data_IF_968068972996
#
_entry.id   IF_968068972996
#
_cell.length_a   1.000
_cell.length_b   1.000
_cell.length_c   1.000
_cell.angle_alpha   90.00
_cell.angle_beta   90.00
_cell.angle_gamma   90.00
#
_symmetry.space_group_name_H-M   'P 1'
#
loop_
_entity.id
_entity.type
_entity.pdbx_description
1 polymer ?
#
# COMPACT_ATOMS: atom_id res chain seq x y z
N UNK A 1 1.85 19.24 -7.56
CA UNK A 1 1.79 18.04 -7.93
C UNK A 1 2.23 17.95 -9.29
N UNK A 2 2.82 16.98 -9.92
CA UNK A 2 3.47 17.15 -11.15
C UNK A 2 2.07 17.06 -12.10
N UNK A 3 2.38 17.68 -13.17
CA UNK A 3 0.96 17.95 -14.20
C UNK A 3 0.74 16.64 -14.80
N UNK A 4 1.75 16.19 -14.62
CA UNK A 4 1.22 14.06 -15.25
C UNK A 4 0.58 13.54 -14.39
N UNK A 5 0.28 13.67 -13.44
CA UNK A 5 -0.38 13.13 -11.72
C UNK A 5 -2.01 13.59 -12.45
N UNK A 6 -2.73 12.48 -13.18
CA UNK A 6 -4.31 12.93 -13.63
C UNK A 6 -4.73 11.90 -13.01
N UNK A 7 -6.17 11.76 -13.06
CA UNK A 7 -7.42 10.78 -12.30
C UNK A 7 -7.02 9.87 -13.74
N UNK A 8 -7.36 8.63 -14.17
CA UNK A 8 -7.03 7.25 -14.70
C UNK A 8 -5.88 6.60 -15.19
N UNK A 9 -4.60 7.42 -14.55
CA UNK A 9 -3.57 6.48 -14.57
C UNK A 9 -3.73 5.44 -13.39
N UNK A 10 -2.97 3.81 -14.33
CA UNK A 10 -2.95 2.90 -13.86
C UNK A 10 -1.37 2.16 -13.59
N UNK A 11 -1.87 1.24 -13.33
CA UNK A 11 0.02 0.12 -13.35
C UNK A 11 -0.60 -1.22 -13.31
N UNK A 12 0.04 -2.40 -13.36
CA UNK A 12 0.08 -3.86 -12.94
C UNK A 12 1.67 -3.93 -13.15
N UNK A 13 1.50 -4.76 -12.03
CA UNK A 13 2.43 -5.10 -11.17
C UNK A 13 2.10 -6.64 -10.94
N UNK A 14 3.34 -7.81 -11.41
CA UNK A 14 3.32 -9.28 -10.92
C UNK A 14 4.15 -9.63 -9.69
N UNK A 15 3.90 -10.18 -9.11
CA UNK A 15 4.19 -10.20 -7.92
C UNK A 15 4.49 -11.97 -7.67
N UNK A 16 5.46 -12.33 -7.24
CA UNK A 16 5.71 -14.01 -7.04
C UNK A 16 6.00 -13.91 -5.94
N UNK A 17 4.64 -15.05 -5.32
CA UNK A 17 4.53 -15.50 -4.12
C UNK A 17 5.29 -16.62 -3.33
N UNK A 18 6.04 -15.74 -2.56
CA UNK A 18 7.55 -16.60 -2.32
C UNK A 18 7.22 -16.66 -0.49
N UNK A 19 7.94 -17.34 -0.28
CA UNK A 19 7.63 -17.76 1.12
C UNK A 19 7.46 -16.41 2.46
N UNK A 20 8.00 -15.52 2.28
CA UNK A 20 7.69 -14.70 3.31
C UNK A 20 6.76 -13.85 3.05
N UNK A 21 6.18 -13.77 2.06
CA UNK A 21 4.50 -13.28 1.48
C UNK A 21 3.82 -14.27 2.30
N UNK A 22 4.02 -15.76 2.78
CA UNK A 22 2.97 -16.36 2.83
C UNK A 22 3.10 -17.03 4.32
N UNK A 23 1.58 -17.65 4.49
CA UNK A 23 1.45 -17.98 6.17
C UNK A 23 0.96 -19.49 6.37
N UNK A 24 1.36 -20.44 7.30
CA UNK A 24 0.89 -21.60 7.32
C UNK A 24 -0.08 -22.14 8.05
N UNK A 25 -1.24 -21.49 7.98
CA UNK A 25 -2.04 -21.54 8.65
C UNK A 25 -2.90 -23.48 8.65
N UNK A 26 -2.86 -23.84 7.32
CA UNK A 26 -3.49 -24.61 6.22
C UNK A 26 -2.18 -25.56 6.56
N UNK A 27 -0.89 -25.56 7.42
CA UNK A 27 -0.14 -26.60 6.83
C UNK A 27 1.06 -26.33 5.64
N UNK A 28 2.22 -26.77 6.20
CA UNK A 28 3.53 -26.13 5.54
C UNK A 28 3.25 -26.29 4.29
N UNK A 29 2.37 -27.44 3.58
CA UNK A 29 2.40 -27.71 2.07
C UNK A 29 1.42 -26.81 1.50
N UNK A 30 0.40 -26.04 2.68
CA UNK A 30 -0.75 -25.19 1.52
C UNK A 30 -0.25 -23.47 2.62
N UNK A 31 0.69 -23.43 2.16
CA UNK A 31 1.27 -21.90 2.77
C UNK A 31 0.89 -21.09 1.67
N UNK A 32 -0.05 -20.08 1.66
CA UNK A 32 -0.86 -19.06 1.07
C UNK A 32 -0.54 -17.62 1.12
N UNK A 33 -0.70 -16.53 0.00
CA UNK A 33 -0.40 -15.23 0.66
C UNK A 33 -1.33 -14.84 1.36
N UNK A 34 -0.37 -14.12 2.74
CA UNK A 34 -1.27 -13.25 3.37
C UNK A 34 -1.81 -12.12 3.22
N UNK A 35 -2.78 -11.75 3.75
CA UNK A 35 -3.57 -10.47 3.79
C UNK A 35 -3.19 -9.68 3.93
N UNK A 36 -2.30 -9.36 5.26
CA UNK A 36 -1.06 -8.53 5.39
C UNK A 36 -0.07 -8.23 3.62
N UNK A 37 0.70 -9.33 3.85
CA UNK A 37 1.28 -9.18 2.19
C UNK A 37 0.32 -8.57 1.15
N UNK A 38 -0.48 -8.68 0.84
CA UNK A 38 -0.75 -8.73 -0.17
C UNK A 38 -1.63 -6.97 -0.22
N UNK A 39 -1.64 -6.93 1.02
CA UNK A 39 -2.30 -5.77 1.14
C UNK A 39 -0.86 -4.57 0.90
N UNK A 40 0.29 -4.97 1.20
CA UNK A 40 1.77 -4.19 1.47
C UNK A 40 1.93 -3.74 0.32
N UNK A 41 1.81 -4.83 -0.81
CA UNK A 41 2.38 -5.12 -2.03
C UNK A 41 1.21 -4.40 -3.06
N UNK A 42 -0.42 -4.45 -2.51
CA UNK A 42 -1.21 -2.87 -2.95
C UNK A 42 -0.28 -1.86 -3.13
N UNK A 43 -0.32 -1.44 -1.82
CA UNK A 43 0.11 0.18 -1.36
C UNK A 43 1.88 0.34 -2.07
N UNK A 44 1.99 -0.53 -1.87
CA UNK A 44 3.59 -0.11 -3.21
C UNK A 44 3.11 0.20 -4.50
N UNK A 45 2.07 -0.87 -4.85
CA UNK A 45 1.95 -0.47 -5.99
C UNK A 45 0.79 0.53 -6.41
N UNK A 46 0.29 1.14 -5.72
CA UNK A 46 -0.34 2.88 -5.65
C UNK A 46 1.05 3.99 -5.41
N UNK A 47 1.71 3.86 -4.26
CA UNK A 47 2.70 4.93 -4.17
C UNK A 47 3.81 4.55 -5.12
N UNK A 48 4.67 3.55 -5.79
CA UNK A 48 4.98 3.74 -7.29
C UNK A 48 4.60 4.35 -7.61
N UNK A 49 3.48 4.41 -8.20
CA UNK A 49 2.82 5.26 -9.34
C UNK A 49 2.46 6.58 -9.24
N UNK A 50 2.39 7.06 -7.81
CA UNK A 50 2.31 8.60 -7.25
C UNK A 50 3.54 9.15 -7.62
N UNK A 51 4.83 7.98 -7.27
CA UNK A 51 6.43 8.46 -7.14
C UNK A 51 6.41 8.70 -8.52
N UNK A 52 6.07 7.85 -9.67
CA UNK A 52 7.06 8.29 -10.75
C UNK A 52 6.20 9.80 -11.69
N UNK A 53 5.30 10.24 -10.56
CA UNK A 53 4.42 11.69 -11.49
C UNK A 53 4.49 12.79 -10.08
N UNK A 54 4.86 12.55 -9.38
CA UNK A 54 5.45 13.64 -8.39
C UNK A 54 6.18 14.54 -8.08
N UNK A 55 6.53 15.33 -7.86
CA UNK A 55 7.75 16.27 -7.98
C UNK A 55 8.97 15.79 -6.77
N UNK A 56 10.00 16.53 -6.63
CA UNK A 56 11.34 15.92 -5.96
C UNK A 56 10.60 16.69 -4.25
N UNK A 57 10.89 15.14 -3.88
CA UNK A 57 11.19 16.14 -1.91
C UNK A 57 9.56 15.72 -1.65
N UNK A 58 8.74 14.71 -2.41
CA UNK A 58 7.39 14.04 -2.16
C UNK A 58 7.28 12.88 -2.65
N UNK A 59 6.42 12.19 -0.97
CA UNK A 59 6.18 10.86 -1.00
C UNK A 59 4.40 10.85 -0.73
N UNK A 60 4.09 9.87 -0.70
CA UNK A 60 2.56 9.81 -0.05
C UNK A 60 2.55 8.66 1.08
N UNK A 61 1.40 8.78 1.95
CA UNK A 61 1.05 7.89 3.09
C UNK A 61 -0.12 7.15 2.77
N UNK A 62 -0.01 5.94 3.13
CA UNK A 62 -1.90 5.67 3.15
C UNK A 62 -2.44 6.01 4.14
N UNK A 63 -4.12 6.16 3.96
CA UNK A 63 -4.89 6.42 4.87
C UNK A 63 -6.03 5.94 5.14
N UNK A 64 -6.67 5.02 4.16
CA UNK A 64 -7.63 4.47 4.21
C UNK A 64 -7.52 2.79 3.26
N UNK A 65 -7.87 2.08 3.84
CA UNK A 65 -7.71 0.53 3.01
C UNK A 65 -9.25 -0.03 2.75
N UNK A 66 -9.86 -0.44 1.90
CA UNK A 66 -11.04 -1.23 1.68
C UNK A 66 -10.70 -2.33 0.99
N UNK A 67 -10.15 -3.73 1.52
CA UNK A 67 -9.69 -4.78 0.74
C UNK A 67 -10.77 -5.62 0.88
N UNK A 68 -11.39 -6.62 0.48
CA UNK A 68 -11.82 -7.76 0.07
C UNK A 68 -10.71 -9.15 -0.46
N UNK A 69 -10.40 -9.73 0.27
CA UNK A 69 -9.27 -11.09 -0.48
C UNK A 69 -10.38 -12.26 -0.67
N UNK A 70 -10.64 -12.25 -1.64
CA UNK A 70 -11.52 -13.44 -2.02
C UNK A 70 -11.14 -14.33 -2.94
N UNK A 71 -9.56 -14.58 -2.88
CA UNK A 71 -8.99 -16.07 -3.58
C UNK A 71 -7.75 -16.45 -3.02
N UNK A 72 -7.70 -17.42 -2.05
CA UNK A 72 -6.03 -17.60 -1.82
C UNK A 72 -5.42 -18.48 -3.01
N UNK A 73 -4.10 -17.98 -2.78
CA UNK A 73 -2.96 -17.82 -3.47
C UNK A 73 -1.71 -19.07 -2.82
N UNK A 74 -1.15 -19.77 -3.41
CA UNK A 74 -0.14 -20.42 -3.10
C UNK A 74 1.23 -19.83 -3.19
N UNK A 75 1.68 -20.26 -2.50
CA UNK A 75 3.13 -20.27 -2.81
C UNK A 75 4.38 -20.75 -3.74
N UNK A 76 4.83 -20.33 -4.28
CA UNK A 76 4.99 -20.37 -5.77
C UNK A 76 4.10 -19.73 -7.17
N UNK A 77 3.27 -19.42 -6.42
CA UNK A 77 2.37 -18.74 -7.99
C UNK A 77 2.59 -17.73 -7.80
N UNK A 78 1.68 -16.93 -8.75
CA UNK A 78 2.44 -15.06 -9.14
C UNK A 78 0.74 -14.90 -8.65
N UNK A 79 0.84 -13.77 -8.76
CA UNK A 79 -0.28 -12.77 -8.38
C UNK A 79 -0.21 -11.06 -9.03
N UNK A 80 -1.37 -10.86 -10.08
CA UNK A 80 -1.00 -9.64 -10.59
C UNK A 80 -1.98 -8.64 -9.87
N UNK A 81 -1.19 -7.39 -9.92
CA UNK A 81 -1.98 -6.75 -8.92
C UNK A 81 -2.12 -5.31 -10.10
N UNK A 82 -3.50 -4.90 -10.04
CA UNK A 82 -3.74 -3.67 -11.25
C UNK A 82 -4.28 -2.49 -10.09
N UNK A 83 -3.88 -1.04 -10.39
CA UNK A 83 -4.11 0.08 -9.36
C UNK A 83 -4.36 1.01 -10.89
N UNK A 84 -5.55 1.80 -10.59
CA UNK A 84 -5.83 3.17 -11.30
C UNK A 84 -6.30 4.09 -10.45
N UNK A 85 -5.45 5.04 -10.61
CA UNK A 85 -6.01 6.17 -9.64
C UNK A 85 -7.19 6.63 -10.17
N UNK A 86 -8.03 6.43 -9.35
CA UNK A 86 -9.50 6.82 -9.45
C UNK A 86 -9.72 8.25 -9.01
N UNK A 87 -9.59 9.26 -8.01
CA UNK A 87 -9.87 10.44 -8.03
C UNK A 87 -8.35 10.92 -7.41
N UNK A 88 -8.58 12.42 -7.54
CA UNK A 88 -7.56 13.69 -7.22
C UNK A 88 -8.02 14.96 -6.74
N UNK A 89 -7.88 15.05 -5.35
CA UNK A 89 -8.51 15.95 -4.71
C UNK A 89 -7.37 16.92 -3.81
N UNK A 90 -6.76 17.67 -4.14
CA UNK A 90 -5.82 18.26 -4.07
C UNK A 90 -4.61 17.58 -3.83
N UNK A 91 -4.09 17.12 -2.33
CA UNK A 91 -3.06 16.07 -1.95
C UNK A 91 -3.89 14.93 -1.45
N UNK A 92 -5.08 14.75 -1.51
CA UNK A 92 -5.67 13.21 -1.38
C UNK A 92 -5.98 12.65 -2.80
N UNK A 93 -5.89 11.51 -2.85
CA UNK A 93 -5.44 10.46 -3.73
C UNK A 93 -6.86 9.37 -3.32
N UNK A 94 -7.06 8.58 -4.45
CA UNK A 94 -7.87 7.59 -4.24
C UNK A 94 -7.73 6.63 -4.71
N UNK A 95 -7.49 5.46 -5.09
CA UNK A 95 -7.26 4.57 -6.29
C UNK A 95 -7.87 3.35 -5.89
N UNK A 96 -8.70 2.53 -7.16
CA UNK A 96 -9.20 1.48 -6.95
C UNK A 96 -8.20 0.08 -7.82
N UNK A 97 -8.53 -0.86 -6.87
CA UNK A 97 -7.73 -1.92 -7.44
C UNK A 97 -8.12 -3.43 -7.36
N UNK A 98 -7.65 -4.35 -8.04
CA UNK A 98 -8.03 -5.57 -8.39
C UNK A 98 -6.45 -6.28 -8.53
N UNK A 99 -6.45 -7.79 -7.98
CA UNK A 99 -5.49 -8.54 -8.02
C UNK A 99 -6.24 -9.89 -8.14
N UNK A 100 -5.44 -11.13 -9.38
CA UNK A 100 -5.77 -11.76 -9.82
C UNK A 100 -4.86 -12.76 -10.14
N UNK A 101 -4.85 -13.91 -9.74
CA UNK A 101 -3.60 -15.19 -9.82
C UNK A 101 -4.01 -15.95 -11.39
N UNK A 102 -3.40 -16.77 -11.81
CA UNK A 102 -4.06 -17.29 -12.93
C UNK A 102 -4.99 -18.42 -12.74
N UNK A 103 -5.62 -18.42 -11.97
CA UNK A 103 -6.75 -19.11 -11.77
C UNK A 103 -8.11 -18.50 -11.34
N UNK A 104 -7.89 -17.37 -10.72
CA UNK A 104 -9.32 -16.63 -10.02
C UNK A 104 -9.00 -15.51 -9.77
N UNK A 105 -9.88 -13.99 -9.90
CA UNK A 105 -9.80 -12.95 -8.60
C UNK A 105 -9.41 -13.28 -7.11
N UNK A 106 -8.18 -12.82 -7.02
CA UNK A 106 -7.45 -12.88 -5.69
C UNK A 106 -8.06 -11.63 -4.35
N UNK A 107 -8.29 -10.44 -4.66
CA UNK A 107 -8.32 -9.54 -4.44
C UNK A 107 -9.30 -7.92 -5.32
N UNK A 108 -10.25 -7.56 -4.65
CA UNK A 108 -10.46 -5.82 -4.97
C UNK A 108 -10.78 -4.75 -4.12
N UNK A 109 -10.87 -3.44 -4.12
CA UNK A 109 -11.23 -3.02 -3.08
C UNK A 109 -10.47 -1.56 -3.65
N UNK A 110 -10.23 -0.83 -2.28
CA UNK A 110 -10.16 0.83 -3.09
C UNK A 110 -8.92 1.12 -1.63
N UNK A 111 -8.17 1.89 -2.23
CA UNK A 111 -7.00 2.85 -1.30
C UNK A 111 -6.43 4.22 -1.26
N UNK A 112 -7.10 4.83 -0.27
CA UNK A 112 -6.58 5.88 -0.22
C UNK A 112 -5.14 6.33 0.25
N UNK A 113 -4.58 7.37 -0.43
CA UNK A 113 -3.36 8.10 -0.20
C UNK A 113 -3.16 9.79 0.39
N UNK A 114 -2.75 10.09 0.69
CA UNK A 114 -2.49 11.48 1.30
C UNK A 114 -0.71 11.71 0.51
N UNK A 115 -0.19 12.86 -0.51
CA UNK A 115 0.31 13.18 -0.57
C UNK A 115 1.44 14.32 0.22
N UNK A 116 2.35 13.65 0.43
CA UNK A 116 2.85 14.99 2.04
C UNK A 116 4.49 15.47 1.13
N UNK A 117 5.16 16.44 1.68
CA UNK A 117 6.25 16.76 1.83
C UNK A 117 7.33 15.72 2.63
N UNK A 118 8.22 15.42 2.13
CA UNK A 118 9.26 14.55 2.66
C UNK A 118 9.68 15.08 3.98
N UNK A 119 10.10 16.21 3.89
CA UNK A 119 11.15 16.84 5.06
C UNK A 119 9.95 17.46 6.37
N UNK A 120 9.14 18.56 5.75
CA UNK A 120 8.21 18.96 6.26
C UNK A 120 7.24 17.44 7.60
N UNK A 121 6.82 16.35 6.72
CA UNK A 121 6.61 15.13 7.43
C UNK A 121 7.19 14.64 8.33
N UNK A 122 9.07 14.67 8.12
CA UNK A 122 10.14 14.17 8.97
C UNK A 122 9.87 15.24 10.22
N UNK A 123 9.81 16.15 10.63
CA UNK A 123 9.77 17.12 11.19
C UNK A 123 8.90 17.39 12.31
N UNK A 124 7.58 17.04 11.74
CA UNK A 124 6.45 16.81 12.11
C UNK A 124 6.01 15.54 13.69
N UNK A 125 7.28 14.35 12.62
CA UNK A 125 7.49 13.08 13.06
C UNK A 125 8.19 13.30 14.42
N UNK A 126 9.16 13.86 14.00
CA UNK A 126 10.60 14.16 15.31
C UNK A 126 9.88 15.06 16.14
N UNK A 127 8.68 16.04 15.81
CA UNK A 127 8.38 16.77 17.34
C UNK A 127 7.19 15.82 17.94
N UNK A 128 6.16 14.90 17.08
CA UNK A 128 5.58 13.67 17.85
C UNK A 128 6.50 13.16 18.49
N UNK A 129 7.94 12.38 18.37
CA UNK A 129 8.34 11.33 19.08
C UNK A 129 8.75 12.24 20.33
N UNK A 130 9.43 13.82 20.41
CA UNK A 130 9.51 14.50 21.31
C UNK A 130 8.84 14.63 22.24
N UNK A 131 7.39 14.70 21.92
CA UNK A 131 6.12 14.61 23.00
C UNK A 131 5.92 13.47 23.35
N UNK A 132 6.08 12.12 22.35
CA UNK A 132 6.03 11.03 23.49
C UNK A 132 6.88 10.95 24.15
N UNK A 133 8.31 11.10 24.06
CA UNK A 133 9.26 10.82 25.45
C UNK A 133 8.56 11.75 26.77
N UNK A 134 8.41 12.71 26.52
CA UNK A 134 7.77 13.88 27.82
C UNK A 134 7.06 13.07 28.45
N UNK A 135 5.41 12.81 27.33
CA UNK A 135 4.13 12.31 28.02
C UNK A 135 5.19 10.95 28.76
N UNK A 136 5.96 10.01 28.25
CA UNK A 136 6.26 8.93 29.03
C UNK A 136 7.05 9.09 30.28
N UNK A 137 7.87 10.09 30.24
CA UNK A 137 8.98 10.73 31.42
C UNK A 137 7.82 11.27 32.01
N UNK A 138 6.98 11.33 32.06
CA UNK A 138 5.79 12.29 32.94
C UNK A 138 4.71 11.03 33.24
N UNK A 139 4.41 10.47 32.85
CA UNK A 139 3.63 8.88 33.02
C UNK A 139 4.49 7.97 34.00
N UNK A 140 5.97 7.75 33.43
CA UNK A 140 6.78 6.64 34.06
C UNK A 140 7.19 7.04 35.47
N UNK A 141 7.18 8.04 35.77
CA UNK A 141 6.90 8.40 37.26
C UNK A 141 6.53 7.94 38.59
#
# INVERSE_FOLDING_TARGET
MSESLKAGLSATRRVDIDRDRTISFMGDDCRVYSTPKLLYDIEMACRDLLLQHSEAGKDSVGTRVELDHVGATLMGMWVEISVTLAEINGSAVAFDFTARDAVEMVARGKHNRFIVGIEKTAQRLKAKLAKAQLAAATQGG
#
